data_IF_071869294691
#
_entry.id   IF_071869294691
#
_cell.length_a   1.000
_cell.length_b   1.000
_cell.length_c   1.000
_cell.angle_alpha   90.00
_cell.angle_beta   90.00
_cell.angle_gamma   90.00
#
_symmetry.space_group_name_H-M   'P 1'
#
loop_
_entity.id
_entity.type
_entity.pdbx_description
1 polymer ?
2 non-polymer ?
3 water ?
#
# COMPACT_ATOMS: atom_id res chain seq x y z
N UNK A 2 -14.08 -21.61 0.46
CA UNK A 2 -13.19 -21.09 1.53
C UNK A 2 -13.52 -19.62 1.85
N UNK A 3 -13.24 -19.22 3.09
CA UNK A 3 -13.43 -17.86 3.55
C UNK A 3 -12.13 -17.20 4.07
N UNK A 4 -12.27 -15.97 4.54
CA UNK A 4 -11.12 -15.25 5.08
C UNK A 4 -10.72 -15.62 6.50
N UNK A 5 -11.54 -16.44 7.15
CA UNK A 5 -11.23 -16.85 8.52
C UNK A 5 -9.93 -17.67 8.58
N UNK A 6 -9.11 -17.35 9.57
CA UNK A 6 -7.78 -17.90 9.87
C UNK A 6 -6.71 -17.62 8.84
N UNK A 7 -7.01 -16.77 7.87
CA UNK A 7 -5.98 -16.48 6.91
C UNK A 7 -5.08 -15.43 7.49
N UNK A 8 -3.79 -15.67 7.38
CA UNK A 8 -2.76 -14.72 7.80
C UNK A 8 -2.05 -14.24 6.54
N UNK A 9 -2.25 -12.98 6.20
CA UNK A 9 -1.69 -12.38 5.00
C UNK A 9 -0.33 -11.73 5.15
N UNK A 10 0.13 -11.57 6.38
CA UNK A 10 1.46 -11.03 6.60
C UNK A 10 1.46 -9.53 6.71
N UNK A 11 2.64 -8.87 6.70
CA UNK A 11 2.67 -7.43 6.93
C UNK A 11 2.06 -6.68 5.78
N UNK A 12 1.28 -5.66 6.12
CA UNK A 12 0.75 -4.74 5.15
C UNK A 12 -0.36 -5.25 4.25
N UNK A 13 -0.89 -6.42 4.55
CA UNK A 13 -1.93 -7.03 3.69
C UNK A 13 -3.03 -7.58 4.57
N UNK A 14 -4.20 -7.72 3.96
CA UNK A 14 -5.38 -8.24 4.64
C UNK A 14 -6.13 -9.15 3.70
N UNK A 15 -6.97 -9.98 4.28
CA UNK A 15 -7.78 -10.92 3.49
C UNK A 15 -9.10 -10.32 3.08
N UNK A 16 -9.46 -10.45 1.80
CA UNK A 16 -10.74 -9.98 1.27
C UNK A 16 -11.27 -11.05 0.30
N UNK A 17 -12.59 -11.22 0.28
CA UNK A 17 -13.20 -12.15 -0.62
C UNK A 17 -13.36 -11.43 -1.97
N UNK A 18 -12.91 -12.05 -3.08
CA UNK A 18 -12.99 -11.36 -4.34
C UNK A 18 -14.27 -11.70 -5.10
N UNK A 19 -14.36 -11.22 -6.33
CA UNK A 19 -15.57 -11.42 -7.12
C UNK A 19 -15.70 -12.81 -7.67
N UNK A 20 -14.74 -13.69 -7.45
CA UNK A 20 -14.90 -15.07 -7.86
C UNK A 20 -15.19 -15.92 -6.60
N UNK A 21 -15.45 -15.25 -5.48
CA UNK A 21 -15.67 -15.96 -4.21
C UNK A 21 -14.48 -16.68 -3.62
N UNK A 22 -13.31 -16.11 -3.84
CA UNK A 22 -12.13 -16.69 -3.27
C UNK A 22 -11.50 -15.72 -2.27
N UNK A 23 -10.94 -16.23 -1.19
CA UNK A 23 -10.25 -15.34 -0.27
C UNK A 23 -8.89 -14.98 -0.90
N UNK A 24 -8.58 -13.69 -0.87
CA UNK A 24 -7.33 -13.21 -1.43
C UNK A 24 -6.64 -12.33 -0.39
N UNK A 25 -5.31 -12.33 -0.41
CA UNK A 25 -4.56 -11.39 0.40
C UNK A 25 -4.32 -10.19 -0.48
N UNK A 26 -4.67 -9.00 0.01
CA UNK A 26 -4.53 -7.78 -0.81
C UNK A 26 -3.73 -6.75 -0.05
N UNK A 27 -2.91 -6.02 -0.79
CA UNK A 27 -2.17 -4.89 -0.24
C UNK A 27 -3.12 -3.88 0.44
N UNK A 28 -2.93 -3.63 1.76
CA UNK A 28 -3.80 -2.73 2.48
C UNK A 28 -3.06 -2.10 3.64
N UNK A 29 -2.12 -1.21 3.33
CA UNK A 29 -1.35 -0.53 4.39
C UNK A 29 -2.30 0.26 5.25
N UNK A 30 -1.99 0.23 6.53
CA UNK A 30 -2.75 0.98 7.46
C UNK A 30 -2.31 2.45 7.44
N UNK A 31 -3.12 3.29 6.86
CA UNK A 31 -2.79 4.69 6.62
C UNK A 31 -2.68 5.40 7.97
N UNK A 32 -3.38 4.87 8.97
CA UNK A 32 -3.44 5.54 10.28
C UNK A 32 -2.09 5.46 10.99
N UNK A 33 -1.18 4.65 10.48
CA UNK A 33 0.15 4.56 11.10
C UNK A 33 1.08 5.64 10.55
N UNK A 34 0.68 6.31 9.46
CA UNK A 34 1.52 7.29 8.77
C UNK A 34 1.31 8.66 9.31
N UNK A 35 2.41 9.33 9.69
CA UNK A 35 2.30 10.65 10.30
C UNK A 35 2.20 11.81 9.35
N UNK A 36 2.88 11.78 8.21
CA UNK A 36 2.79 12.83 7.21
C UNK A 36 1.51 12.62 6.36
N UNK A 37 0.68 13.63 6.20
CA UNK A 37 -0.59 13.40 5.52
C UNK A 37 -0.67 13.97 4.09
N UNK A 38 0.36 14.66 3.62
CA UNK A 38 0.36 15.26 2.28
C UNK A 38 0.93 14.37 1.19
N UNK A 39 1.07 14.92 -0.02
CA UNK A 39 1.66 14.17 -1.14
C UNK A 39 3.10 13.90 -0.89
N UNK A 40 3.66 12.87 -1.52
CA UNK A 40 5.05 12.54 -1.41
C UNK A 40 5.62 12.28 -2.77
N UNK A 41 6.95 12.39 -2.84
CA UNK A 41 7.69 12.14 -4.07
C UNK A 41 8.37 10.80 -3.93
N UNK A 42 8.00 9.83 -4.77
CA UNK A 42 8.60 8.51 -4.67
C UNK A 42 9.98 8.42 -5.32
N UNK A 43 10.70 7.38 -4.94
CA UNK A 43 12.01 7.04 -5.52
C UNK A 43 11.93 6.63 -6.99
N UNK A 44 10.71 6.42 -7.47
CA UNK A 44 10.52 6.27 -8.92
C UNK A 44 10.37 7.58 -9.57
N UNK A 45 10.44 8.72 -8.88
CA UNK A 45 10.24 10.02 -9.52
C UNK A 45 8.80 10.44 -9.79
N UNK A 46 7.87 9.65 -9.28
CA UNK A 46 6.45 9.95 -9.42
C UNK A 46 5.89 10.47 -8.10
N UNK A 47 5.00 11.44 -8.21
CA UNK A 47 4.27 11.96 -7.06
C UNK A 47 3.14 10.98 -6.67
N UNK A 48 2.97 10.71 -5.37
CA UNK A 48 1.86 9.94 -4.88
C UNK A 48 1.01 10.89 -4.02
N UNK A 49 -0.30 10.81 -4.20
CA UNK A 49 -1.24 11.72 -3.52
C UNK A 49 -1.10 11.70 -2.02
N UNK A 50 -0.69 10.60 -1.47
CA UNK A 50 -0.35 10.52 -0.06
C UNK A 50 0.64 9.38 0.12
N UNK A 51 1.25 9.27 1.30
CA UNK A 51 2.22 8.23 1.56
C UNK A 51 1.59 6.84 1.56
N UNK A 52 0.32 6.72 1.98
CA UNK A 52 -0.34 5.44 1.97
C UNK A 52 -0.44 4.90 0.55
N UNK A 53 -0.68 5.77 -0.41
CA UNK A 53 -0.78 5.33 -1.80
C UNK A 53 0.58 4.82 -2.28
N UNK A 54 1.66 5.46 -1.80
CA UNK A 54 3.00 5.00 -2.13
C UNK A 54 3.22 3.59 -1.54
N UNK A 55 2.85 3.39 -0.27
CA UNK A 55 3.06 2.11 0.37
C UNK A 55 2.20 1.03 -0.31
N UNK A 56 1.02 1.38 -0.81
CA UNK A 56 0.22 0.37 -1.52
C UNK A 56 0.92 -0.03 -2.81
N UNK A 57 1.44 0.94 -3.55
CA UNK A 57 2.18 0.64 -4.75
C UNK A 57 3.44 -0.18 -4.50
N UNK A 58 4.13 0.12 -3.40
CA UNK A 58 5.31 -0.62 -3.02
C UNK A 58 4.93 -2.12 -2.83
N UNK A 59 3.83 -2.31 -2.13
CA UNK A 59 3.33 -3.65 -1.84
C UNK A 59 2.88 -4.37 -3.14
N UNK A 60 2.22 -3.69 -4.05
CA UNK A 60 1.67 -4.32 -5.23
C UNK A 60 2.69 -4.52 -6.34
N UNK A 61 3.50 -3.52 -6.62
CA UNK A 61 4.32 -3.56 -7.82
C UNK A 61 5.80 -3.22 -7.68
N UNK A 62 6.16 -2.42 -6.67
CA UNK A 62 7.55 -1.93 -6.56
C UNK A 62 8.15 -2.11 -5.18
N UNK A 63 8.74 -3.26 -4.91
CA UNK A 63 9.20 -3.54 -3.56
C UNK A 63 10.27 -2.57 -3.03
N UNK A 64 10.98 -1.91 -3.92
CA UNK A 64 12.03 -0.96 -3.52
C UNK A 64 11.52 0.48 -3.42
N UNK A 65 10.24 0.72 -3.66
CA UNK A 65 9.75 2.09 -3.64
C UNK A 65 9.76 2.71 -2.25
N UNK A 66 10.27 3.93 -2.13
CA UNK A 66 10.28 4.64 -0.90
C UNK A 66 9.99 6.11 -1.17
N UNK A 67 9.64 6.87 -0.13
CA UNK A 67 9.57 8.30 -0.24
C UNK A 67 10.95 8.91 -0.30
N UNK A 68 11.23 9.67 -1.36
CA UNK A 68 12.53 10.35 -1.45
C UNK A 68 12.44 11.79 -0.92
N UNK A 69 11.30 12.41 -0.94
CA UNK A 69 11.07 13.70 -0.29
C UNK A 69 9.60 13.95 -0.18
N UNK A 70 9.18 14.75 0.81
CA UNK A 70 7.81 15.10 0.95
C UNK A 70 7.40 16.18 -0.01
N UNK A 71 6.10 16.25 -0.28
CA UNK A 71 5.54 17.12 -1.27
C UNK A 71 5.48 16.50 -2.65
N UNK A 72 5.12 17.30 -3.63
CA UNK A 72 5.11 16.83 -5.01
C UNK A 72 6.50 16.66 -5.60
N UNK A 73 6.67 15.72 -6.52
CA UNK A 73 7.90 15.63 -7.28
C UNK A 73 8.07 16.82 -8.23
N UNK A 74 9.32 17.15 -8.45
CA UNK A 74 9.72 18.12 -9.49
C UNK A 74 9.56 17.51 -10.91
X LIG B 1 -8.62 -15.34 -8.85
X LIG B 1 -8.49 -16.09 -10.09
X LIG B 1 -7.72 -15.97 -7.89
X LIG B 1 -8.30 -13.90 -9.08
X LIG B 1 -10.02 -15.56 -8.49
X LIG C 1 -7.95 -9.43 -6.05
X LIG C 1 -8.75 -10.38 -6.88
X LIG C 1 -8.59 -9.11 -4.79
X LIG C 1 -6.58 -9.92 -5.88
X LIG C 1 -8.00 -8.21 -6.87
X LIG D 1 -12.22 -10.38 -11.67
X LIG D 1 -11.60 -11.71 -11.76
X LIG D 1 -12.40 -10.08 -10.24
X LIG D 1 -11.34 -9.36 -12.27
X LIG D 1 -13.47 -10.40 -12.46
X LIG E 1 -3.63 -13.10 -11.24
X LIG E 1 -2.81 -13.72 -12.27
X LIG E 1 -3.13 -13.33 -9.89
X LIG E 1 -3.89 -11.67 -11.38
X LIG E 1 -4.99 -13.68 -11.35
X LIG F 1 -11.76 -8.17 -7.79
X LIG F 1 -10.71 -9.12 -8.23
X LIG F 1 -12.51 -8.84 -6.72
X LIG F 1 -11.20 -6.97 -7.19
X LIG F 1 -12.63 -7.77 -8.90
#
# INVERSE_FOLDING_TARGET
>A
METCENVDCGPGKKCRMNKKNKPRCVCAPDCSNITWKGPVCGLDGKTYRNECALLKARCKEQPELEVQYQGKCK
>B hetero
1 SO4 S O1 O2 O3 O4
>C hetero
1 SO4 S O1 O2 O3 O4
>D hetero
1 SO4 S O1 O2 O3 O4
>E hetero
1 SO4 S O1 O2 O3 O4
>F hetero
1 SO4 S O1 O2 O3 O4
#
